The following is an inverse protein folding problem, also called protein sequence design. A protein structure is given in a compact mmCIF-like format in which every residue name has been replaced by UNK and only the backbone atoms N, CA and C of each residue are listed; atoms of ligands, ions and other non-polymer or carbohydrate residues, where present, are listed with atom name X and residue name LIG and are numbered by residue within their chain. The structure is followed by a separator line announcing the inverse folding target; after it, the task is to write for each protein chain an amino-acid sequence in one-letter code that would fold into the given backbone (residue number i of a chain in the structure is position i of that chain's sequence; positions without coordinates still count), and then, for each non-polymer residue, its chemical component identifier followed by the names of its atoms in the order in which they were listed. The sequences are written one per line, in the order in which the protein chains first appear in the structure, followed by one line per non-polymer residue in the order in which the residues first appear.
data_IF_728484501040
#
_entry.id   IF_728484501040
#
_cell.length_a   1.000
_cell.length_b   1.000
_cell.length_c   1.000
_cell.angle_alpha   90.00
_cell.angle_beta   90.00
_cell.angle_gamma   90.00
#
_symmetry.space_group_name_H-M   'P 1'
#
loop_
_entity.id
_entity.type
_entity.pdbx_description
1 polymer ?
#
# COMPACT_ATOMS: atom_id res chain seq x y z
N UNK A 1 5.47 0.74 7.22
CA UNK A 1 5.15 -0.73 6.36
C UNK A 1 4.48 -1.78 7.57
N UNK A 2 3.31 -2.07 7.40
CA UNK A 2 2.39 -3.50 7.71
C UNK A 2 3.36 -4.37 7.66
N UNK A 3 3.94 -5.03 8.59
CA UNK A 3 5.14 -6.10 8.65
C UNK A 3 4.32 -7.30 9.57
N UNK A 4 3.72 -7.11 9.84
CA UNK A 4 2.38 -8.08 11.07
C UNK A 4 1.09 -8.49 10.51
N UNK A 5 0.32 -9.13 10.72
CA UNK A 5 -0.56 -10.12 10.54
C UNK A 5 -1.85 -9.04 10.86
N UNK A 6 -1.51 -8.65 12.16
CA UNK A 6 -2.79 -7.93 12.69
C UNK A 6 -2.55 -6.17 12.17
N UNK A 7 -1.77 -5.47 11.70
CA UNK A 7 -1.83 -4.58 10.92
C UNK A 7 -2.99 -4.66 9.68
N UNK A 8 -2.47 -5.38 9.10
CA UNK A 8 -3.71 -5.94 7.56
C UNK A 8 -5.19 -6.09 8.80
N UNK A 9 -5.30 -7.49 9.65
CA UNK A 9 -6.81 -6.86 9.99
C UNK A 9 -7.16 -5.92 11.00
N UNK A 10 -6.06 -4.93 11.14
CA UNK A 10 -7.07 -3.41 11.61
C UNK A 10 -7.51 -2.54 10.14
N UNK A 11 -6.88 -2.57 9.33
CA UNK A 11 -6.88 -2.15 8.10
C UNK A 11 -8.13 -2.81 7.31
N UNK A 12 -8.22 -4.05 7.29
CA UNK A 12 -10.04 -4.66 7.11
C UNK A 12 -10.68 -4.36 8.08
N UNK A 13 -10.82 -4.11 9.49
CA UNK A 13 -11.99 -4.06 10.06
C UNK A 13 -11.98 -2.12 9.67
N UNK A 14 -11.68 -1.33 9.36
CA UNK A 14 -11.38 0.04 8.99
C UNK A 14 -11.97 0.01 7.36
N UNK A 15 -12.82 -1.41 6.65
CA UNK A 15 -12.83 -1.19 5.65
C UNK A 15 -11.91 -1.45 4.12
N UNK A 16 -10.80 -1.03 4.63
CA UNK A 16 -9.68 -1.10 3.84
C UNK A 16 -9.98 -2.74 3.09
N UNK A 17 -10.23 -2.49 1.53
CA UNK A 17 -9.77 -3.74 0.52
C UNK A 17 -8.94 -3.33 -0.15
N UNK A 18 -8.28 -2.30 -0.77
CA UNK A 18 -7.26 -1.66 -1.59
C UNK A 18 -5.75 -1.24 -0.76
N UNK A 19 -4.85 -2.12 -0.60
CA UNK A 19 -3.81 -1.35 -0.11
C UNK A 19 -2.81 -1.04 -1.50
N UNK A 20 -2.31 0.09 -1.30
CA UNK A 20 -1.35 0.37 -2.68
C UNK A 20 0.18 0.73 -1.70
N UNK A 21 0.82 -0.10 -2.52
CA UNK A 21 2.44 0.05 -1.80
C UNK A 21 3.25 0.72 -3.05
N UNK A 22 3.85 2.08 -2.49
CA UNK A 22 4.59 2.76 -3.16
C UNK A 22 6.17 2.13 -3.48
N UNK A 23 6.30 0.83 -2.66
CA UNK A 23 8.09 0.41 -2.24
C UNK A 23 8.12 -0.39 -3.04
N UNK A 24 9.80 -0.39 -3.27
CA UNK A 24 10.30 -1.45 -4.73
C UNK A 24 10.46 -2.44 -4.09
N UNK A 25 10.24 -2.99 -2.57
CA UNK A 25 10.43 -4.13 -2.34
C UNK A 25 8.55 -4.58 -1.53
N UNK A 26 8.08 -5.54 -1.78
CA UNK A 26 6.69 -6.25 -1.27
C UNK A 26 6.65 -5.88 0.22
N UNK A 27 5.55 -5.16 0.94
CA UNK A 27 5.42 -5.56 2.31
C UNK A 27 5.91 -7.31 2.76
N UNK A 28 6.27 -7.36 3.92
CA UNK A 28 6.20 -8.97 4.31
C UNK A 28 4.46 -9.28 4.83
N UNK A 29 4.47 -10.74 4.33
CA UNK A 29 2.87 -11.55 4.67
C UNK A 29 1.85 -10.13 3.98
N UNK A 30 2.13 -9.94 2.97
CA UNK A 30 0.81 -9.49 1.89
C UNK A 30 0.02 -10.55 1.38
N UNK A 31 0.06 -11.55 1.63
CA UNK A 31 -0.45 -12.94 1.22
C UNK A 31 -1.42 -13.77 2.37
N UNK A 32 -0.96 -12.61 3.88
CA UNK A 32 -1.88 -13.43 5.16
C UNK A 32 -3.80 -13.44 5.15
N UNK A 33 -3.70 -12.07 3.92
CA UNK A 33 -5.02 -11.58 4.03
C UNK A 33 -5.49 -11.60 2.62
N UNK A 34 -6.21 -12.48 2.07
CA UNK A 34 -6.72 -12.42 0.63
C UNK A 34 -7.54 -11.46 0.20
N UNK A 35 -8.18 -11.21 1.29
CA UNK A 35 -9.61 -9.84 1.36
C UNK A 35 -8.49 -8.59 1.25
N UNK A 36 -7.52 -8.55 1.02
CA UNK A 36 -7.09 -7.09 0.60
C UNK A 36 -5.99 -7.36 -0.11
N UNK A 37 -6.61 -6.53 -1.47
CA UNK A 37 -5.58 -6.10 -2.61
C UNK A 37 -4.64 -5.76 -2.63
N UNK A 38 -3.05 -6.20 -2.83
CA UNK A 38 -2.22 -5.33 -2.67
C UNK A 38 -2.12 -4.68 -3.92
N UNK A 39 -1.83 -3.35 -4.40
CA UNK A 39 -1.27 -3.04 -5.63
C UNK A 39 -0.16 -2.79 -5.31
N UNK A 40 1.41 -2.46 -6.53
CA UNK A 40 2.33 -2.31 -5.95
C UNK A 40 2.78 -1.81 -7.28
N UNK A 41 3.05 -0.14 -6.63
CA UNK A 41 3.77 0.79 -7.45
C UNK A 41 5.04 0.80 -7.15
N UNK A 42 6.02 0.52 -7.85
CA UNK A 42 7.58 0.55 -7.60
C UNK A 42 8.25 2.39 -7.46
N UNK A 43 8.15 2.82 -6.52
CA UNK A 43 8.87 4.37 -6.94
C UNK A 43 9.97 4.03 -5.99
N UNK A 44 11.18 4.26 -6.32
CA UNK A 44 12.52 4.36 -6.07
C UNK A 44 12.54 5.24 -4.76
N UNK A 45 13.34 5.02 -3.71
CA UNK A 45 13.53 5.73 -2.25
C UNK A 45 14.31 7.24 -2.87
N UNK A 46 13.24 8.04 -2.10
CA UNK A 46 14.22 9.46 -2.62
C UNK A 46 13.92 10.38 -4.24
N UNK A 47 12.69 9.23 -4.75
CA UNK A 47 12.17 10.08 -5.98
C UNK A 47 11.00 10.34 -6.18
N UNK A 48 11.04 11.21 -7.19
CA UNK A 48 9.30 11.41 -6.84
C UNK A 48 8.73 10.20 -7.65
N UNK A 49 7.53 9.88 -7.69
CA UNK A 49 6.56 9.05 -8.63
C UNK A 49 7.03 9.25 -10.18
N UNK A 50 6.47 8.55 -10.82
CA UNK A 50 6.37 8.77 -12.49
C UNK A 50 4.81 9.04 -12.78
N UNK A 51 4.81 10.15 -13.48
CA UNK A 51 3.39 10.26 -13.76
C UNK A 51 2.88 9.22 -14.09
N UNK A 52 3.21 8.25 -15.02
CA UNK A 52 2.26 6.83 -15.35
C UNK A 52 2.76 6.07 -13.48
N UNK A 53 2.70 6.30 -13.19
CA UNK A 53 3.01 5.83 -11.26
C UNK A 53 1.55 6.37 -10.82
N UNK A 54 1.64 7.44 -11.06
CA UNK A 54 0.40 8.66 -10.14
C UNK A 54 -0.91 8.40 -10.77
N UNK A 55 -0.93 8.86 -12.68
CA UNK A 55 -2.09 7.43 -12.99
C UNK A 55 -2.51 6.47 -12.83
N UNK A 56 -1.50 5.27 -12.46
CA UNK A 56 -1.59 3.84 -11.91
C UNK A 56 -2.60 3.96 -10.36
N UNK A 57 -2.05 5.07 -9.31
CA UNK A 57 -2.77 5.07 -8.50
C UNK A 57 -3.94 5.51 -8.52
N UNK A 58 -4.20 6.80 -9.22
CA UNK A 58 -5.54 7.48 -9.13
C UNK A 58 -6.67 6.30 -9.53
N UNK A 59 -6.17 5.40 -10.78
CA UNK A 59 -7.23 4.39 -11.36
C UNK A 59 -7.52 3.26 -10.42
N UNK A 60 -6.41 3.18 -9.69
CA UNK A 60 -6.99 2.14 -8.43
C UNK A 60 -7.71 2.84 -7.44
N UNK A 61 -7.89 3.95 -7.08
CA UNK A 61 -8.62 4.39 -5.85
C UNK A 61 -9.75 4.73 -6.70
N UNK A 62 -9.80 5.06 -8.02
CA UNK A 62 -11.09 5.18 -8.57
C UNK A 62 -11.77 4.38 -8.88
N UNK A 63 -11.17 3.26 -8.91
CA UNK A 63 -11.60 1.36 -9.17
C UNK A 63 -12.53 1.15 -7.76
N UNK A 64 -11.62 1.19 -6.94
CA UNK A 64 -11.53 1.38 -5.26
C UNK A 64 -12.82 2.02 -5.08
N UNK A 65 -13.57 3.49 -5.07
CA UNK A 65 -14.59 3.96 -4.99
C UNK A 65 -15.76 3.65 -5.40
N UNK A 66 -15.32 3.47 -7.04
CA UNK A 66 -16.34 2.65 -7.64
C UNK A 66 -17.19 2.07 -7.51
N UNK A 67 -16.55 0.87 -6.18
CA UNK A 67 -17.14 -0.22 -5.47
C UNK A 67 -17.23 0.03 -4.12
N UNK A 68 -17.32 1.38 -3.45
CA UNK A 68 -17.25 1.44 -2.39
C UNK A 68 -16.15 1.33 -1.30
N UNK A 69 -15.06 0.67 -1.71
CA UNK A 69 -13.96 0.38 -1.12
C UNK A 69 -13.33 1.49 -0.86
N UNK A 70 -12.67 1.10 0.70
CA UNK A 70 -12.05 2.29 0.88
C UNK A 70 -9.72 1.68 0.67
N UNK A 71 -9.43 2.88 0.36
CA UNK A 71 -8.21 2.41 -0.43
C UNK A 71 -7.14 2.90 0.56
N UNK A 72 -6.30 2.26 1.19
CA UNK A 72 -4.65 2.86 1.88
C UNK A 72 -3.70 2.69 1.21
N UNK A 73 -2.93 3.99 1.01
CA UNK A 73 -1.59 4.41 0.21
C UNK A 73 -0.64 3.73 1.81
N UNK A 74 0.63 3.24 1.25
CA UNK A 74 1.70 3.11 2.48
C UNK A 74 3.02 3.58 1.47
N UNK A 75 3.26 4.60 1.75
CA UNK A 75 4.72 5.23 1.70
C UNK A 75 5.58 4.72 3.02
N UNK A 76 6.45 3.78 2.87
CA UNK A 76 7.73 4.04 3.36
C UNK A 76 8.41 5.35 2.60
N UNK A 77 8.62 6.27 3.25
CA UNK A 77 10.03 6.92 4.31
C UNK A 77 10.53 6.02 4.65
N UNK A 78 11.80 5.89 4.00
CA UNK A 78 12.79 5.29 4.53
C UNK A 78 13.24 5.80 5.79
N UNK A 79 12.02 5.66 7.03
CA UNK A 79 12.84 5.47 8.54
C UNK A 79 14.40 5.38 8.91
N UNK A 80 15.04 5.82 8.87
CA UNK A 80 16.25 5.36 9.10
C UNK A 80 15.25 5.21 10.67
N UNK A 81 15.63 3.64 10.86
CA UNK A 81 15.77 2.65 12.80
C UNK A 81 16.80 3.70 13.22
N UNK A 82 17.07 4.32 14.39
CA UNK A 82 17.91 4.34 14.67
C UNK A 82 18.51 3.12 15.73
N UNK A 83 19.52 2.76 14.92
CA UNK A 83 20.14 1.61 15.46
C UNK A 83 21.13 1.87 16.74
N UNK A 84 20.54 0.66 17.52
CA UNK A 84 21.63 0.67 18.84
C UNK A 84 22.45 1.53 19.77
#
# INVERSE_FOLDING_TARGET
MPREPGHYRYLRERGVRHLVSLTERAPPHHGCCPQIQLHRLRVADFTPPSPEQIQSFLRIVEEANGRGEVTAGVVTTGGVTPGG
#
